data_IF_551268281887
#
_entry.id   IF_551268281887
#
_cell.length_a   1.000
_cell.length_b   1.000
_cell.length_c   1.000
_cell.angle_alpha   90.00
_cell.angle_beta   90.00
_cell.angle_gamma   90.00
#
_symmetry.space_group_name_H-M   'P 1'
#
loop_
_entity.id
_entity.type
_entity.pdbx_description
1 polymer ?
#
# COMPACT_ATOMS: atom_id res chain seq x y z
N UNK A 1 4.95 -9.41 9.64
CA UNK A 1 3.81 -8.31 10.41
C UNK A 1 2.25 -8.34 10.63
N UNK A 2 1.37 -7.89 11.44
CA UNK A 2 -0.19 -7.72 10.93
C UNK A 2 -0.72 -6.76 10.25
N UNK A 3 -1.14 -7.12 9.23
CA UNK A 3 -2.57 -6.23 7.95
C UNK A 3 -2.53 -5.01 9.38
N UNK A 4 -3.46 -5.74 10.11
CA UNK A 4 -4.23 -5.03 11.13
C UNK A 4 -3.92 -4.92 12.20
N UNK A 5 -3.44 -3.66 12.90
CA UNK A 5 -2.61 -3.47 14.06
C UNK A 5 -3.86 -3.45 14.84
N UNK A 6 -3.75 -3.38 16.42
CA UNK A 6 -4.58 -2.67 17.27
C UNK A 6 -4.87 -1.55 17.49
N UNK A 7 -4.28 -0.42 16.95
CA UNK A 7 -4.43 0.86 16.90
C UNK A 7 -5.46 0.94 15.58
N UNK A 8 -5.39 0.11 14.33
CA UNK A 8 -6.82 0.33 13.48
C UNK A 8 -7.57 -0.13 13.71
N UNK A 9 -7.97 -1.35 14.29
CA UNK A 9 -9.12 -1.87 14.85
C UNK A 9 -9.62 -0.97 15.51
N UNK A 10 -9.29 -0.51 16.60
CA UNK A 10 -9.38 0.97 17.56
C UNK A 10 -10.05 1.82 16.97
N UNK A 11 -9.27 2.56 15.83
CA UNK A 11 -9.48 3.37 14.79
C UNK A 11 -10.88 3.25 14.02
N UNK A 12 -10.85 1.84 13.60
CA UNK A 12 -12.32 1.72 12.71
C UNK A 12 -13.43 1.48 13.78
N UNK A 13 -13.68 1.24 15.40
CA UNK A 13 -14.48 1.08 15.80
C UNK A 13 -14.99 2.40 16.48
N UNK A 14 -14.07 3.49 16.02
CA UNK A 14 -14.49 4.97 16.06
C UNK A 14 -15.11 5.58 14.86
N UNK A 15 -15.30 4.82 14.02
CA UNK A 15 -15.74 5.15 12.73
C UNK A 15 -15.09 5.98 12.31
N UNK A 16 -13.32 6.03 12.09
CA UNK A 16 -12.53 6.79 11.53
C UNK A 16 -12.04 5.97 10.24
N UNK A 17 -10.92 6.77 9.38
CA UNK A 17 -10.93 6.47 7.90
C UNK A 17 -9.56 5.92 8.21
N UNK A 18 -9.62 4.16 7.75
CA UNK A 18 -8.32 3.86 8.01
C UNK A 18 -7.59 3.81 7.03
N UNK A 19 -6.14 3.70 7.12
CA UNK A 19 -5.57 3.84 5.74
C UNK A 19 -4.23 2.82 6.53
N UNK A 20 -4.32 1.78 5.31
CA UNK A 20 -3.17 0.34 6.13
C UNK A 20 -1.70 1.32 5.32
N UNK A 21 -0.90 0.37 6.26
CA UNK A 21 0.74 1.23 6.08
C UNK A 21 1.20 0.33 4.43
N UNK A 22 0.34 -0.51 3.95
CA UNK A 22 0.46 -1.14 2.12
C UNK A 22 0.64 -0.48 1.23
N UNK A 23 -0.31 1.00 1.35
CA UNK A 23 -0.71 1.59 0.74
C UNK A 23 0.46 3.01 0.51
N UNK A 24 1.19 3.15 1.44
CA UNK A 24 2.39 4.40 1.82
C UNK A 24 3.42 3.53 1.00
N UNK A 25 3.37 1.89 1.23
CA UNK A 25 4.22 0.89 0.35
C UNK A 25 4.41 0.63 -0.85
N UNK A 26 3.08 1.01 -1.72
CA UNK A 26 2.45 0.46 -2.70
C UNK A 26 3.32 2.42 -3.50
N UNK A 27 3.24 3.21 -2.76
CA UNK A 27 2.94 4.80 -3.14
C UNK A 27 4.38 5.03 -3.42
N UNK A 28 5.43 4.55 -2.49
CA UNK A 28 7.03 5.02 -2.69
C UNK A 28 7.74 4.10 -3.38
N UNK A 29 7.11 2.98 -4.17
CA UNK A 29 7.54 1.78 -5.20
C UNK A 29 7.50 1.90 -6.25
N UNK A 30 5.80 3.02 -6.70
CA UNK A 30 5.75 3.64 -7.97
C UNK A 30 6.65 4.97 -7.85
N UNK A 31 6.77 5.35 -7.00
CA UNK A 31 7.72 7.15 -6.86
C UNK A 31 8.56 6.87 -7.58
N UNK A 32 9.49 5.25 -7.58
CA UNK A 32 10.82 5.11 -7.09
C UNK A 32 11.21 4.36 -8.54
N UNK A 33 10.13 3.64 -9.13
CA UNK A 33 9.97 3.03 -9.97
C UNK A 33 9.67 3.99 -11.42
N UNK A 34 9.07 4.86 -11.00
CA UNK A 34 8.89 6.52 -12.22
C UNK A 34 10.46 6.93 -12.50
N UNK A 35 11.13 7.31 -11.16
CA UNK A 35 12.24 8.15 -11.30
C UNK A 35 13.27 7.14 -11.78
N UNK A 36 13.38 5.72 -11.64
CA UNK A 36 14.53 4.83 -11.84
C UNK A 36 14.42 4.99 -13.78
N UNK A 37 13.27 4.69 -14.30
CA UNK A 37 13.06 3.61 -15.29
C UNK A 37 12.11 5.15 -16.37
N UNK A 38 11.72 6.47 -15.48
CA UNK A 38 11.36 7.53 -16.56
C UNK A 38 9.77 7.37 -17.25
N UNK A 39 9.53 5.90 -16.52
CA UNK A 39 7.70 5.82 -17.70
C UNK A 39 7.09 5.48 -16.35
N UNK A 40 5.54 5.38 -16.47
CA UNK A 40 4.76 5.24 -15.55
C UNK A 40 4.73 3.96 -14.99
N UNK A 41 5.22 3.83 -13.65
CA UNK A 41 4.59 2.53 -13.04
C UNK A 41 3.44 2.06 -13.08
N UNK A 42 3.31 0.66 -13.36
CA UNK A 42 2.54 -0.60 -13.56
C UNK A 42 1.40 -0.48 -12.50
N UNK A 43 0.89 0.57 -12.10
CA UNK A 43 -0.05 0.12 -10.58
C UNK A 43 -0.18 -0.88 -9.82
N UNK A 44 -1.40 -1.85 -10.89
CA UNK A 44 -2.55 -2.56 -10.84
C UNK A 44 -1.08 -3.61 -10.68
N UNK A 45 -0.06 -3.99 -11.71
CA UNK A 45 0.74 -4.87 -11.16
C UNK A 45 1.67 -4.93 -10.36
N UNK A 46 1.93 -4.08 -9.78
CA UNK A 46 2.78 -3.60 -8.07
C UNK A 46 1.90 -4.00 -7.29
N UNK A 47 0.94 -3.55 -7.40
CA UNK A 47 -0.56 -4.18 -5.96
C UNK A 47 -0.68 -5.31 -6.10
N UNK A 48 -0.61 -6.52 -7.06
CA UNK A 48 -1.03 -7.53 -7.55
C UNK A 48 0.41 -8.12 -6.88
N UNK A 49 1.25 -7.95 -7.20
CA UNK A 49 2.71 -8.24 -6.40
C UNK A 49 2.77 -8.30 -5.23
N UNK A 50 2.20 -6.91 -4.46
CA UNK A 50 2.27 -6.61 -2.93
C UNK A 50 1.63 -7.60 -1.96
N UNK A 51 0.35 -7.98 -2.50
CA UNK A 51 -0.98 -8.49 -1.89
C UNK A 51 -0.69 -10.16 -2.36
N UNK A 52 0.03 -10.84 -2.92
CA UNK A 52 0.43 -11.98 -3.31
C UNK A 52 -0.34 -12.49 -4.17
N UNK A 53 -0.51 -11.98 -4.86
CA UNK A 53 -1.78 -12.64 -6.22
C UNK A 53 -0.98 -12.79 -7.48
N UNK A 54 0.05 -13.59 -7.52
CA UNK A 54 0.44 -14.29 -8.66
C UNK A 54 0.41 -16.09 -8.29
#
# INVERSE_FOLDING_TARGET
MPMHTDFLKRAKEKNAIVIFGYEMLLGQAVRAFEIWHGMEAPYNAMKKALLGGF
#
